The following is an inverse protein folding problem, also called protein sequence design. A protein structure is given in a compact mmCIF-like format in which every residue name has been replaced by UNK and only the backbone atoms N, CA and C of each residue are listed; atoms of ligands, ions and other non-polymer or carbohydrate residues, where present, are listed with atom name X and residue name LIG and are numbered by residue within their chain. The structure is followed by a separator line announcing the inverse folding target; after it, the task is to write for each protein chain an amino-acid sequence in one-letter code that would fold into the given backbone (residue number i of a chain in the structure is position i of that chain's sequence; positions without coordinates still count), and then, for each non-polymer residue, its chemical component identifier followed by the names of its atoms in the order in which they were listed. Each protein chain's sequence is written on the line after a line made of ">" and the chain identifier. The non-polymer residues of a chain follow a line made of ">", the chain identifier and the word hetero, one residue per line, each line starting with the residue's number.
data_IF_925619849455
#
_entry.id   IF_925619849455
#
_cell.length_a   1.000
_cell.length_b   1.000
_cell.length_c   1.000
_cell.angle_alpha   90.00
_cell.angle_beta   90.00
_cell.angle_gamma   90.00
#
_symmetry.space_group_name_H-M   'P 1'
#
loop_
_entity.id
_entity.type
_entity.pdbx_description
1 polymer ?
#
# COMPACT_ATOMS: atom_id res chain seq x y z
N UNK A 1 -18.78 -1.14 -10.86
CA UNK A 1 -17.74 0.10 -11.16
C UNK A 1 -16.67 0.39 -12.65
N UNK A 2 -16.01 -0.44 -12.31
CA UNK A 2 -15.37 -0.56 -13.77
C UNK A 2 -15.89 -1.16 -14.91
N UNK A 3 -17.18 -1.82 -14.69
CA UNK A 3 -18.17 -2.35 -15.91
C UNK A 3 -19.20 -1.27 -16.27
N UNK A 4 -19.35 0.06 -15.39
CA UNK A 4 -19.83 1.07 -15.66
C UNK A 4 -19.03 1.94 -16.52
N UNK A 5 -17.48 2.09 -16.09
CA UNK A 5 -16.78 3.06 -16.86
C UNK A 5 -16.60 2.58 -18.36
N UNK A 6 -17.19 0.80 -18.78
CA UNK A 6 -16.74 0.25 -19.96
C UNK A 6 -17.54 0.70 -20.64
N UNK A 7 -18.82 0.88 -20.82
CA UNK A 7 -19.98 0.81 -20.73
C UNK A 7 -20.02 2.45 -21.57
N UNK A 8 -19.73 3.58 -20.10
CA UNK A 8 -19.59 4.91 -21.03
C UNK A 8 -18.16 4.87 -21.66
N UNK A 9 -17.47 4.62 -21.65
CA UNK A 9 -16.26 4.55 -22.78
C UNK A 9 -15.58 3.27 -22.79
N UNK A 10 -16.09 2.39 -24.11
CA UNK A 10 -15.91 0.92 -24.68
C UNK A 10 -14.61 1.10 -25.35
N UNK A 11 -14.01 1.90 -25.95
CA UNK A 11 -12.40 2.45 -26.35
C UNK A 11 -11.54 2.25 -25.35
N UNK A 12 -11.48 2.42 -24.04
CA UNK A 12 -10.97 2.63 -23.14
C UNK A 12 -10.20 1.43 -22.66
N UNK A 13 -9.14 1.17 -23.14
CA UNK A 13 -7.73 -0.10 -22.62
C UNK A 13 -6.84 0.62 -21.62
N UNK A 14 -6.56 0.82 -20.37
CA UNK A 14 -6.24 1.12 -19.90
C UNK A 14 -4.98 0.22 -20.49
N UNK A 15 -3.43 0.38 -20.85
CA UNK A 15 -1.83 -0.28 -20.27
C UNK A 15 -1.84 -0.44 -18.71
N UNK A 16 -1.99 0.30 -17.64
CA UNK A 16 -1.91 0.36 -16.54
C UNK A 16 -2.91 1.39 -15.62
N UNK A 17 -3.31 1.05 -15.06
CA UNK A 17 -3.82 1.42 -13.44
C UNK A 17 -2.78 1.76 -12.19
N UNK A 18 -2.88 2.58 -11.57
CA UNK A 18 -2.57 2.98 -10.17
C UNK A 18 -4.05 2.76 -9.63
N UNK A 19 -3.90 2.32 -8.15
CA UNK A 19 -5.19 2.16 -7.22
C UNK A 19 -4.97 1.80 -6.00
N UNK A 20 -5.65 1.47 -4.86
CA UNK A 20 -5.72 0.78 -3.36
C UNK A 20 -5.31 -0.47 -3.82
N UNK A 21 -5.25 -0.88 -2.43
CA UNK A 21 -4.50 -2.29 -1.94
C UNK A 21 -6.32 -2.96 -1.45
N UNK A 22 -7.40 -2.62 -2.47
CA UNK A 22 -8.67 -3.29 -2.21
C UNK A 22 -8.41 -5.06 -2.92
N UNK A 23 -8.68 -5.70 -2.46
CA UNK A 23 -9.14 -7.26 -3.10
C UNK A 23 -10.14 -7.17 -4.08
N UNK A 24 -11.22 -6.79 -3.54
CA UNK A 24 -12.54 -6.62 -4.19
C UNK A 24 -12.35 -5.59 -5.65
N UNK A 25 -11.77 -4.35 -5.19
CA UNK A 25 -11.50 -3.33 -6.46
C UNK A 25 -10.42 -3.98 -7.73
N UNK A 26 -9.65 -4.58 -7.19
CA UNK A 26 -8.36 -5.31 -7.91
C UNK A 26 -9.14 -6.53 -9.00
N UNK A 27 -9.97 -7.11 -8.14
CA UNK A 27 -10.52 -8.86 -9.22
C UNK A 27 -12.00 -7.94 -9.70
N UNK A 28 -12.15 -6.76 -9.74
CA UNK A 28 -13.40 -6.23 -10.69
C UNK A 28 -12.62 -5.30 -11.56
N UNK A 29 -11.49 -5.06 -11.29
CA UNK A 29 -10.78 -4.58 -12.43
C UNK A 29 -10.22 -5.66 -13.57
N UNK A 30 -9.59 -6.63 -12.81
CA UNK A 30 -9.18 -7.59 -13.43
C UNK A 30 -9.72 -8.46 -14.69
N UNK A 31 -11.21 -8.24 -13.84
CA UNK A 31 -12.43 -9.20 -14.67
C UNK A 31 -12.69 -8.16 -15.96
N UNK A 32 -12.48 -6.98 -15.90
CA UNK A 32 -13.01 -6.00 -17.13
C UNK A 32 -11.94 -5.31 -17.71
N UNK A 33 -10.33 -5.43 -17.38
CA UNK A 33 -9.32 -5.46 -18.00
C UNK A 33 -8.09 -6.05 -17.98
N UNK A 34 -8.84 -7.27 -18.48
CA UNK A 34 -7.47 -8.51 -18.03
C UNK A 34 -6.41 -8.16 -18.24
N UNK A 35 -5.86 -7.52 -19.45
CA UNK A 35 -4.31 -7.43 -19.98
C UNK A 35 -3.84 -6.20 -19.01
N UNK A 36 -4.78 -5.16 -18.24
CA UNK A 36 -3.99 -3.97 -17.85
C UNK A 36 -3.08 -4.63 -16.21
N UNK A 37 -2.30 -3.86 -16.17
CA UNK A 37 -1.29 -3.77 -15.48
C UNK A 37 -1.65 -2.99 -14.18
N UNK A 38 -1.28 -3.34 -12.91
CA UNK A 38 -1.35 -3.12 -11.78
C UNK A 38 -0.71 -2.45 -11.11
N UNK A 39 -0.95 -1.10 -10.39
CA UNK A 39 0.24 -0.15 -9.78
C UNK A 39 -0.37 -0.14 -8.27
N UNK A 40 0.48 -0.69 -7.41
CA UNK A 40 -0.27 -0.21 -5.65
C UNK A 40 0.41 1.18 -5.87
N UNK A 41 -0.66 2.16 -5.32
CA UNK A 41 -0.38 3.50 -4.73
C UNK A 41 0.03 4.06 -3.50
N UNK A 42 1.37 4.42 -3.66
CA UNK A 42 1.74 4.93 -2.27
C UNK A 42 1.13 5.52 -1.39
N UNK A 43 0.45 6.76 -2.71
CA UNK A 43 -0.45 7.69 -1.31
C UNK A 43 -1.44 7.05 -0.59
N UNK A 44 -2.35 6.05 -1.60
CA UNK A 44 -3.69 5.13 -0.63
C UNK A 44 -2.76 4.51 0.72
N UNK A 45 -1.31 4.03 0.27
CA UNK A 45 -1.41 3.09 1.61
C UNK A 45 -0.66 3.85 2.56
N UNK A 46 0.05 5.16 2.62
CA UNK A 46 0.31 6.57 3.36
C UNK A 46 -0.80 6.98 3.96
N UNK A 47 -2.14 7.00 2.65
CA UNK A 47 -3.67 7.59 3.60
C UNK A 47 -3.61 6.44 4.59
N UNK A 48 -3.66 5.30 4.02
CA UNK A 48 -4.63 4.32 4.88
C UNK A 48 -3.44 4.35 6.26
N UNK A 49 -2.50 4.05 6.42
CA UNK A 49 -1.93 3.91 7.38
C UNK A 49 -1.96 4.83 8.15
N UNK A 50 -1.90 6.43 7.59
CA UNK A 50 -2.36 7.69 8.53
C UNK A 50 -4.05 6.93 9.53
N UNK A 51 -4.94 6.86 8.52
CA UNK A 51 -6.01 6.27 9.12
C UNK A 51 -5.37 5.21 10.12
N UNK A 52 -5.06 4.57 9.88
CA UNK A 52 -5.18 2.99 11.09
C UNK A 52 -4.55 3.92 12.10
N UNK A 53 -3.34 4.33 12.39
CA UNK A 53 -2.26 4.97 13.13
C UNK A 53 -3.59 6.35 13.92
N UNK A 54 -4.57 6.30 13.86
CA UNK A 54 -5.58 7.48 14.09
C UNK A 54 -6.55 6.79 14.80
N UNK A 55 -7.17 5.31 14.20
CA UNK A 55 -8.26 4.69 14.71
C UNK A 55 -7.45 4.31 16.03
N UNK A 56 -5.75 3.53 16.21
CA UNK A 56 -5.38 3.29 17.19
C UNK A 56 -4.92 4.72 18.17
N UNK A 57 -5.43 5.63 17.92
CA UNK A 57 -4.71 6.97 18.87
C UNK A 57 -3.03 6.85 18.77
N UNK A 58 -2.53 6.59 17.78
CA UNK A 58 -1.32 6.59 17.44
C UNK A 58 -0.90 8.06 17.17
N UNK A 59 -1.75 8.80 16.20
CA UNK A 59 -1.56 9.66 15.64
C UNK A 59 -0.61 11.42 15.80
N UNK A 60 -1.10 11.41 17.16
CA UNK A 60 -0.24 12.40 18.08
C UNK A 60 0.92 12.02 18.30
N UNK A 61 1.41 10.73 18.92
CA UNK A 61 2.84 10.38 18.69
C UNK A 61 3.53 10.01 17.35
N UNK A 62 3.39 9.72 16.48
CA UNK A 62 3.43 9.84 15.47
C UNK A 62 4.01 10.99 14.51
N UNK A 63 3.16 12.31 15.22
CA UNK A 63 3.50 13.52 14.67
C UNK A 63 4.39 14.49 15.63
N UNK A 64 4.62 13.96 17.01
CA UNK A 64 5.44 14.36 17.32
C UNK A 64 7.15 13.66 18.04
N UNK A 65 6.86 12.45 17.87
CA UNK A 65 7.95 11.50 18.32
C UNK A 65 8.96 10.52 16.29
N UNK A 66 9.87 11.73 16.16
CA UNK A 66 10.68 11.24 15.29
C UNK A 66 10.67 9.96 14.69
N UNK A 67 11.40 9.50 15.98
CA UNK A 67 12.07 7.88 15.93
C UNK A 67 10.89 7.00 15.87
N UNK A 68 9.69 7.01 16.77
CA UNK A 68 8.64 6.28 16.21
C UNK A 68 7.55 7.05 14.76
N UNK A 69 7.78 7.76 14.54
CA UNK A 69 7.65 7.99 12.70
C UNK A 69 8.24 7.24 11.88
N UNK A 70 9.56 7.47 12.34
CA UNK A 70 10.42 6.27 11.10
C UNK A 70 9.93 5.02 11.19
N UNK A 71 10.02 4.57 12.35
CA UNK A 71 9.59 2.87 12.57
C UNK A 71 8.27 3.00 11.89
N UNK A 72 7.02 3.80 12.35
CA UNK A 72 5.85 3.16 11.69
C UNK A 72 5.76 3.44 10.12
N UNK A 73 6.76 4.50 9.43
CA UNK A 73 6.92 4.51 8.02
C UNK A 73 7.95 2.93 7.60
N UNK A 74 8.83 2.77 8.09
CA UNK A 74 9.54 1.51 7.59
C UNK A 74 8.49 0.28 7.58
N UNK A 75 7.18 0.05 8.51
CA UNK A 75 6.07 -0.90 7.65
C UNK A 75 5.60 -0.49 6.48
N UNK A 76 5.36 0.86 5.81
CA UNK A 76 5.12 1.17 5.14
C UNK A 76 5.96 0.65 3.57
N UNK A 77 7.30 0.82 4.06
CA UNK A 77 8.52 0.35 3.02
C UNK A 77 8.47 -0.97 2.97
N UNK A 78 7.81 -2.24 4.08
CA UNK A 78 8.04 -3.47 3.74
C UNK A 78 6.54 -3.52 1.97
N UNK A 79 6.53 -2.68 1.27
CA UNK A 79 5.82 -2.87 0.22
C UNK A 79 6.44 -2.77 -0.81
N UNK A 80 7.92 -2.57 -0.59
CA UNK A 80 8.75 -2.35 -1.55
C UNK A 80 9.96 -3.89 -1.45
N UNK A 81 9.81 -4.43 -0.55
CA UNK A 81 10.58 -5.97 -0.19
C UNK A 81 10.17 -6.98 -0.89
N UNK A 82 11.20 -7.67 -2.13
CA UNK A 82 10.95 -8.82 -2.95
C UNK A 82 9.92 -9.85 -2.40
N UNK A 83 9.42 -11.19 -2.53
CA UNK A 83 8.54 -11.99 -2.22
C UNK A 83 9.73 -12.53 -1.77
N UNK A 84 10.72 -12.87 -2.45
CA UNK A 84 11.57 -13.85 -1.72
C UNK A 84 12.38 -13.38 -0.06
N UNK A 85 12.44 -12.45 0.56
CA UNK A 85 12.69 -11.05 1.02
C UNK A 85 11.88 -11.39 2.46
N UNK A 86 10.53 -11.08 2.24
CA UNK A 86 9.42 -10.31 2.54
C UNK A 86 8.87 -10.62 4.36
N UNK A 87 9.14 -11.87 4.25
CA UNK A 87 8.91 -13.02 5.15
C UNK A 87 10.24 -12.48 6.43
N UNK A 88 11.44 -12.74 5.99
CA UNK A 88 12.58 -12.01 7.07
C UNK A 88 12.51 -11.00 7.05
N UNK A 89 12.29 -9.85 6.40
CA UNK A 89 12.31 -8.34 6.36
C UNK A 89 10.87 -7.78 7.39
N UNK A 90 9.70 -8.72 7.55
CA UNK A 90 8.69 -8.47 8.73
C UNK A 90 9.01 -9.21 10.00
N UNK A 91 9.73 -10.32 9.98
CA UNK A 91 10.11 -10.51 10.98
C UNK A 91 11.18 -10.00 11.80
N UNK A 92 12.00 -9.21 11.08
CA UNK A 92 13.24 -8.21 11.43
C UNK A 92 12.53 -7.33 11.73
N UNK A 93 11.89 -6.77 11.14
CA UNK A 93 10.91 -5.55 11.86
C UNK A 93 10.43 -5.68 13.14
N UNK A 94 9.38 -6.49 12.61
CA UNK A 94 8.96 -7.13 14.12
C UNK A 94 9.06 -7.18 15.49
N UNK A 95 10.97 -7.72 15.38
CA UNK A 95 11.13 -7.59 16.37
C UNK A 95 11.57 -6.45 17.11
N UNK A 96 11.99 -5.39 16.07
CA UNK A 96 12.53 -4.06 16.39
C UNK A 96 11.10 -3.04 16.39
N UNK A 97 10.65 -3.20 16.39
CA UNK A 97 9.05 -2.02 16.28
C UNK A 97 8.96 -2.18 17.91
N UNK A 98 8.84 -0.94 17.81
CA UNK A 98 7.98 -0.47 19.07
C UNK A 98 6.57 -0.88 19.40
N UNK A 99 6.47 -1.82 20.71
CA UNK A 99 4.86 -2.41 20.76
C UNK A 99 3.40 -1.77 20.59
N UNK A 100 3.93 -0.28 20.84
CA UNK A 100 2.89 0.45 20.14
C UNK A 100 2.65 0.33 18.55
N UNK A 101 3.54 0.16 18.28
CA UNK A 101 3.62 -0.16 16.53
C UNK A 101 2.95 -1.61 15.96
N UNK A 102 2.60 -2.85 16.83
CA UNK A 102 2.38 -4.07 16.82
C UNK A 102 0.87 -3.85 16.26
N UNK A 103 -0.45 -3.47 16.74
CA UNK A 103 -1.51 -3.23 15.70
C UNK A 103 -1.34 -2.43 14.17
N UNK A 104 -0.51 -2.27 13.92
CA UNK A 104 0.00 -1.13 12.67
C UNK A 104 0.70 -2.47 11.65
N UNK A 105 1.60 -2.75 12.31
CA UNK A 105 2.28 -4.23 11.34
C UNK A 105 1.23 -5.45 11.15
N UNK A 106 0.60 -5.80 12.50
CA UNK A 106 -0.45 -6.24 12.21
C UNK A 106 -1.75 -6.10 11.26
N UNK A 107 -2.60 -5.17 11.23
CA UNK A 107 -2.94 -4.12 10.10
C UNK A 107 -2.23 -4.46 8.60
N UNK A 108 -1.27 -3.78 8.39
CA UNK A 108 -0.47 -3.82 7.41
C UNK A 108 -0.23 -5.42 6.83
N UNK A 109 -0.32 -6.63 7.75
CA UNK A 109 -0.43 -8.36 7.15
C UNK A 109 -1.73 -8.06 7.12
N UNK A 110 -2.60 -7.85 7.17
CA UNK A 110 -3.86 -8.35 7.13
C UNK A 110 -4.13 -8.39 5.50
N UNK A 111 -3.97 -6.44 5.93
CA UNK A 111 -5.07 -5.96 4.00
C UNK A 111 -3.88 -5.88 3.36
N UNK A 112 -2.58 -5.71 3.56
CA UNK A 112 -1.71 -5.72 2.31
C UNK A 112 -1.13 -6.86 1.70
N UNK A 113 0.09 -7.59 3.08
CA UNK A 113 0.90 -8.67 2.81
C UNK A 113 0.46 -9.97 2.99
N UNK A 114 0.07 -10.44 3.62
CA UNK A 114 -0.77 -11.53 4.13
C UNK A 114 -0.21 -12.46 4.93
N UNK A 115 -1.26 -12.51 5.99
CA UNK A 115 -0.35 -13.26 6.88
C UNK A 115 0.52 -15.26 6.49
N UNK A 116 1.81 -14.66 6.93
CA UNK A 116 2.50 -15.55 6.70
C UNK A 116 1.47 -17.47 7.61
N UNK A 117 1.35 -18.21 7.01
CA UNK A 117 0.54 -19.71 7.20
C UNK A 117 1.62 -20.96 7.67
N UNK A 118 2.21 -20.31 9.11
CA UNK A 118 3.00 -21.51 9.42
C UNK A 118 3.62 -22.85 9.09
N UNK A 119 2.19 -23.43 8.67
CA UNK A 119 1.78 -24.80 8.63
C UNK A 119 2.02 -25.27 7.11
N UNK A 120 2.13 -24.08 5.93
CA UNK A 120 2.33 -24.05 4.57
C UNK A 120 3.33 -23.50 4.00
N UNK A 121 3.83 -22.75 4.85
CA UNK A 121 5.20 -21.89 4.76
C UNK A 121 4.84 -21.30 3.65
N UNK A 122 3.37 -20.45 3.16
CA UNK A 122 2.94 -19.92 2.47
C UNK A 122 2.06 -18.65 3.23
N UNK A 123 2.10 -17.22 2.30
CA UNK A 123 1.68 -16.27 2.93
C UNK A 123 0.49 -16.52 2.60
N UNK A 124 -0.80 -16.69 3.12
CA UNK A 124 -1.96 -16.93 2.54
C UNK A 124 -1.80 -15.17 1.89
N UNK A 125 -2.73 -15.79 0.76
CA UNK A 125 -2.56 -14.70 -0.53
C UNK A 125 -2.95 -13.13 0.20
N UNK A 126 -2.12 -11.94 -0.10
CA UNK A 126 -2.97 -10.92 -0.47
C UNK A 126 -2.20 -10.10 -1.65
N UNK A 127 -2.60 -9.50 -2.52
CA UNK A 127 -2.28 -8.71 -3.52
C UNK A 127 -0.97 -8.93 -3.87
N UNK A 128 0.21 -8.70 -3.08
CA UNK A 128 1.25 -8.51 -4.26
C UNK A 128 2.28 -9.46 -4.50
N UNK A 129 1.52 -10.61 -4.34
CA UNK A 129 2.28 -11.75 -4.88
C UNK A 129 1.36 -11.99 -6.76
N UNK A 130 0.33 -10.80 -7.16
CA UNK A 130 -0.21 -10.38 -8.26
C UNK A 130 1.03 -9.12 -8.64
N UNK A 131 2.45 -9.79 -9.42
CA UNK A 131 3.12 -9.06 -9.78
C UNK A 131 4.28 -8.31 -9.56
N UNK A 132 5.58 -8.39 -10.32
CA UNK A 132 6.49 -7.73 -9.99
C UNK A 132 6.62 -6.27 -10.76
N UNK A 133 6.91 -5.33 -9.69
CA UNK A 133 7.92 -3.99 -10.31
C UNK A 133 7.35 -3.10 -9.04
N UNK A 134 8.51 -3.14 -8.13
CA UNK A 134 8.29 -2.40 -7.02
C UNK A 134 9.37 -1.48 -7.21
N UNK A 135 9.85 -1.32 -8.23
CA UNK A 135 10.25 0.01 -9.20
C UNK A 135 10.37 0.81 -10.03
N UNK A 136 8.92 0.44 -10.41
CA UNK A 136 8.30 2.02 -10.98
C UNK A 136 7.03 2.94 -10.32
N UNK A 137 7.08 2.19 -9.40
CA UNK A 137 6.08 3.18 -8.12
C UNK A 137 7.20 3.85 -7.47
N UNK A 138 8.11 4.18 -7.26
CA UNK A 138 9.00 5.33 -6.82
C UNK A 138 9.37 6.02 -7.58
N UNK A 139 9.34 5.98 -8.92
CA UNK A 139 9.44 7.05 -9.99
C UNK A 139 8.18 7.83 -10.43
N UNK A 140 7.10 6.91 -10.47
CA UNK A 140 6.30 7.87 -10.42
C UNK A 140 5.64 8.81 -9.10
N UNK A 141 5.53 8.25 -8.12
CA UNK A 141 5.74 9.21 -6.86
C UNK A 141 6.99 10.11 -6.57
N UNK A 142 7.34 10.18 -6.98
CA UNK A 142 8.76 11.22 -6.40
C UNK A 142 8.55 12.22 -7.72
N UNK A 143 8.45 12.02 -8.76
CA UNK A 143 7.91 12.62 -9.71
C UNK A 143 6.52 13.83 -9.77
N UNK A 144 5.56 13.24 -8.84
CA UNK A 144 4.19 14.10 -8.42
C UNK A 144 4.52 15.12 -7.40
N UNK A 145 5.30 14.72 -6.54
CA UNK A 145 5.61 14.83 -4.92
C UNK A 145 6.28 16.69 -5.67
N UNK A 146 6.95 16.29 -6.69
CA UNK A 146 7.95 17.92 -7.04
C UNK A 146 7.07 18.90 -7.34
N UNK A 147 5.43 18.29 -8.18
CA UNK A 147 4.33 19.46 -8.56
C UNK A 147 3.54 19.77 -7.23
N UNK A 148 3.15 18.72 -6.32
CA UNK A 148 2.48 19.16 -5.07
C UNK A 148 3.17 20.63 -4.33
N UNK A 149 4.14 20.59 -3.84
CA UNK A 149 4.46 21.74 -3.70
C UNK A 149 3.72 23.15 -4.35
N UNK A 150 3.27 23.42 -5.01
CA UNK A 150 2.56 24.98 -5.58
C UNK A 150 0.98 24.87 -4.92
N UNK A 151 0.74 23.74 -4.41
CA UNK A 151 -0.71 23.75 -4.12
C UNK A 151 -0.97 24.98 -2.29
N UNK A 152 -1.21 26.38 -3.05
CA UNK A 152 -1.36 27.39 -1.55
C UNK A 152 -3.07 26.64 -1.88
N UNK A 153 -3.67 26.43 -0.21
CA UNK A 153 -4.94 26.59 0.13
C UNK A 153 -5.53 28.29 -0.39
N UNK A 154 -6.73 28.22 -0.81
CA UNK A 154 -7.15 29.56 -0.92
C UNK A 154 -8.16 29.33 0.18
N UNK A 155 -8.11 30.04 1.23
CA UNK A 155 -8.96 30.89 2.35
C UNK A 155 -9.44 31.39 2.03
N UNK A 156 -11.09 31.13 2.13
CA UNK A 156 -12.28 31.86 2.07
C UNK A 156 -13.07 30.81 3.40
#
# INVERSE_FOLDING_TARGET
>A
MFEAVKELWPDLNPSSVSMDFEQAAIGALQSTYPLCAIHGCLFHLTKNMRKNLTDENLFSMYNNDPEFALAARMIVALAFVPIEDLDMAVETLANELPLHLTPIINWFEDTSIGRLNHSTTRRCPPMWSIREHSMEIIEQTILRTQHIGDYKPSLE
#
